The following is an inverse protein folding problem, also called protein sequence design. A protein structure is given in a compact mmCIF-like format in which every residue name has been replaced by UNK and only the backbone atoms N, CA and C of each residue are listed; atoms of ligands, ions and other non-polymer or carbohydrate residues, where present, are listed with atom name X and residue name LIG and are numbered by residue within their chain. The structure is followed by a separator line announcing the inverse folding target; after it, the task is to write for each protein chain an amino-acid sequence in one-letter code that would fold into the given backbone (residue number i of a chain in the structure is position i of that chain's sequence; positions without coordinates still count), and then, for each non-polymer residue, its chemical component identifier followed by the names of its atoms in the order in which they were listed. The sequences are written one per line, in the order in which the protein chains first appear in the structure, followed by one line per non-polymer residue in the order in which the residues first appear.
data_IF_187670260997
#
_entry.id   IF_187670260997
#
_cell.length_a   1.000
_cell.length_b   1.000
_cell.length_c   1.000
_cell.angle_alpha   90.00
_cell.angle_beta   90.00
_cell.angle_gamma   90.00
#
_symmetry.space_group_name_H-M   'P 1'
#
loop_
_entity.id
_entity.type
_entity.pdbx_description
1 polymer ?
#
# COMPACT_ATOMS: atom_id res chain seq x y z
N UNK A 1 -1.26 -49.55 -24.15
CA UNK A 1 -2.02 -48.54 -24.01
C UNK A 1 -1.99 -46.68 -23.19
N UNK A 2 -0.74 -46.85 -22.46
CA UNK A 2 -0.81 -46.16 -21.51
C UNK A 2 0.90 -45.36 -21.31
N UNK A 3 1.59 -45.49 -22.46
CA UNK A 3 2.58 -44.30 -22.61
C UNK A 3 2.54 -42.79 -23.18
N UNK A 4 1.77 -42.75 -23.70
CA UNK A 4 1.20 -41.30 -24.38
C UNK A 4 0.17 -40.88 -23.51
N UNK A 5 -0.45 -41.69 -22.77
CA UNK A 5 -0.77 -40.32 -21.28
C UNK A 5 0.14 -40.22 -20.33
N UNK A 6 1.30 -40.67 -19.80
CA UNK A 6 1.63 -40.18 -19.42
C UNK A 6 2.80 -39.26 -19.90
N UNK A 7 3.41 -39.22 -20.89
CA UNK A 7 4.26 -38.25 -21.67
C UNK A 7 3.33 -36.91 -21.80
N UNK A 8 1.99 -37.06 -21.97
CA UNK A 8 1.34 -35.58 -22.11
C UNK A 8 0.92 -35.25 -20.64
N UNK A 9 1.37 -36.13 -19.78
CA UNK A 9 1.03 -35.75 -18.21
C UNK A 9 2.64 -34.96 -17.64
N UNK A 10 3.12 -35.38 -17.94
CA UNK A 10 4.77 -34.68 -18.36
C UNK A 10 4.96 -33.79 -18.59
N UNK A 11 4.48 -33.42 -19.84
CA UNK A 11 4.31 -32.00 -20.67
C UNK A 11 4.02 -31.21 -20.01
N UNK A 12 2.60 -31.34 -19.52
CA UNK A 12 2.00 -29.98 -19.29
C UNK A 12 2.28 -29.99 -17.84
N UNK A 13 2.93 -30.86 -16.59
CA UNK A 13 3.79 -30.53 -15.77
C UNK A 13 4.73 -29.20 -15.83
N UNK A 14 5.60 -30.01 -16.81
CA UNK A 14 6.62 -29.17 -17.12
C UNK A 14 6.37 -28.48 -17.56
N UNK A 15 5.17 -27.64 -18.84
CA UNK A 15 4.76 -26.10 -19.15
C UNK A 15 4.27 -25.57 -18.06
N UNK A 16 3.93 -26.24 -16.57
CA UNK A 16 3.07 -25.53 -15.83
C UNK A 16 4.33 -24.93 -14.55
N UNK A 17 5.83 -25.63 -14.53
CA UNK A 17 6.69 -25.43 -13.92
C UNK A 17 7.86 -24.51 -14.47
N UNK A 18 7.24 -24.51 -15.86
CA UNK A 18 8.48 -23.51 -16.80
C UNK A 18 8.27 -21.58 -16.32
N UNK A 19 6.99 -21.10 -15.76
CA UNK A 19 7.19 -19.77 -15.64
C UNK A 19 7.39 -19.33 -14.28
N UNK A 20 7.53 -20.37 -13.41
CA UNK A 20 8.39 -20.54 -11.50
C UNK A 20 9.83 -20.44 -11.96
N UNK A 21 10.32 -20.29 -13.09
CA UNK A 21 12.07 -20.22 -13.15
C UNK A 21 12.38 -19.25 -13.83
N UNK A 22 11.41 -17.78 -14.33
CA UNK A 22 11.79 -16.64 -14.92
C UNK A 22 11.74 -15.54 -13.99
N UNK A 23 11.30 -15.89 -12.61
CA UNK A 23 11.68 -14.35 -12.51
C UNK A 23 12.88 -14.45 -11.90
N UNK A 24 13.50 -13.38 -12.64
CA UNK A 24 14.94 -12.60 -12.29
C UNK A 24 14.64 -11.41 -11.15
N UNK A 25 15.22 -11.07 -10.16
CA UNK A 25 15.31 -10.26 -9.38
C UNK A 25 16.13 -9.32 -10.13
N UNK A 26 15.43 -7.82 -10.03
CA UNK A 26 16.38 -6.88 -10.33
C UNK A 26 17.61 -6.89 -9.64
N UNK A 27 18.62 -6.70 -10.64
CA UNK A 27 20.25 -6.70 -10.20
C UNK A 27 20.14 -5.60 -9.46
N UNK A 28 20.93 -6.06 -8.26
CA UNK A 28 21.57 -4.83 -7.62
C UNK A 28 22.81 -4.61 -7.91
N UNK A 29 23.00 -3.07 -8.24
CA UNK A 29 23.93 -2.58 -8.46
C UNK A 29 25.23 -1.96 -7.58
N UNK A 30 26.05 -1.89 -7.84
CA UNK A 30 27.22 -1.61 -6.95
C UNK A 30 27.45 -0.36 -7.02
N UNK A 31 26.97 0.21 -5.85
CA UNK A 31 27.46 1.73 -5.66
C UNK A 31 28.75 2.13 -5.72
N UNK A 32 29.26 2.86 -6.39
CA UNK A 32 30.73 3.49 -6.68
C UNK A 32 31.37 4.74 -5.66
N UNK A 33 30.11 5.28 -5.75
CA UNK A 33 29.78 6.87 -5.22
C UNK A 33 28.44 6.95 -5.08
N UNK A 34 28.51 8.36 -3.92
CA UNK A 34 27.03 8.47 -3.05
C UNK A 34 26.09 8.60 -4.31
N UNK A 35 25.66 9.15 -5.55
CA UNK A 35 25.62 9.50 -6.07
C UNK A 35 25.33 8.63 -7.26
N UNK A 36 24.65 7.59 -7.18
CA UNK A 36 24.86 6.54 -9.04
C UNK A 36 23.13 6.98 -9.74
N UNK A 37 23.22 7.38 -11.12
CA UNK A 37 22.16 7.82 -11.77
C UNK A 37 22.17 6.98 -12.63
N UNK A 38 21.24 5.56 -12.77
CA UNK A 38 21.24 4.62 -14.07
C UNK A 38 20.77 4.43 -15.30
N UNK A 39 19.92 5.55 -14.85
CA UNK A 39 18.41 6.32 -15.91
C UNK A 39 18.94 7.38 -16.85
N UNK A 40 20.23 8.62 -16.33
CA UNK A 40 20.48 9.06 -17.26
C UNK A 40 19.79 10.67 -17.28
N UNK A 41 19.11 10.48 -16.10
CA UNK A 41 18.01 11.45 -15.80
C UNK A 41 18.77 12.68 -15.15
N UNK A 42 19.83 12.81 -14.44
CA UNK A 42 20.73 13.69 -13.91
C UNK A 42 22.03 13.90 -14.92
N UNK A 43 21.91 15.34 -15.26
CA UNK A 43 23.39 15.43 -15.89
C UNK A 43 24.73 15.33 -14.95
N UNK A 44 25.91 14.83 -15.85
CA UNK A 44 27.39 14.54 -14.82
C UNK A 44 27.75 15.60 -13.96
N UNK A 45 27.21 17.18 -14.32
CA UNK A 45 27.72 17.78 -13.24
C UNK A 45 26.61 18.22 -11.92
N UNK A 46 25.03 17.74 -12.70
CA UNK A 46 24.59 17.65 -11.02
C UNK A 46 24.69 16.28 -9.70
N UNK A 47 25.12 15.59 -10.78
CA UNK A 47 25.57 14.03 -10.09
C UNK A 47 27.23 14.71 -9.67
N UNK A 48 27.98 15.36 -9.73
CA UNK A 48 29.08 15.06 -9.16
C UNK A 48 28.61 16.14 -8.47
N UNK A 49 28.02 17.36 -8.32
CA UNK A 49 27.56 18.49 -7.74
C UNK A 49 27.04 17.84 -5.61
N UNK A 50 26.30 16.89 -6.06
CA UNK A 50 25.18 16.14 -5.11
C UNK A 50 26.14 15.34 -4.28
N UNK A 51 27.10 14.42 -5.29
CA UNK A 51 28.06 13.79 -4.67
C UNK A 51 29.07 14.19 -3.44
N UNK A 52 29.51 15.39 -4.20
CA UNK A 52 30.24 16.31 -3.32
C UNK A 52 29.69 16.72 -2.03
N UNK A 53 28.59 17.24 -2.09
CA UNK A 53 27.76 17.18 -0.31
C UNK A 53 27.59 16.11 -0.10
N UNK A 54 27.42 15.17 -0.40
CA UNK A 54 27.07 13.98 0.25
C UNK A 54 28.06 12.97 0.73
N UNK A 55 30.19 13.31 0.43
CA UNK A 55 31.11 13.05 0.87
C UNK A 55 31.24 13.98 1.87
N UNK A 56 31.04 15.50 1.71
CA UNK A 56 31.32 16.26 2.77
C UNK A 56 30.39 16.10 4.27
N UNK A 57 28.96 15.84 4.10
CA UNK A 57 28.24 15.56 4.99
C UNK A 57 28.91 14.23 5.56
N UNK A 58 29.41 13.27 4.96
CA UNK A 58 29.69 11.68 5.94
C UNK A 58 30.89 12.00 6.21
N UNK A 59 31.97 13.06 5.71
CA UNK A 59 33.14 13.48 6.74
C UNK A 59 32.90 14.33 7.72
N UNK A 60 32.13 15.38 7.57
CA UNK A 60 31.52 15.90 9.16
C UNK A 60 30.89 14.96 10.13
N UNK A 61 29.61 14.08 9.95
CA UNK A 61 29.11 13.91 10.24
C UNK A 61 28.79 11.98 10.77
N UNK A 62 29.77 11.68 9.73
CA UNK A 62 30.09 10.23 9.81
C UNK A 62 29.05 9.18 9.40
N UNK A 63 27.63 9.61 8.85
CA UNK A 63 26.54 9.53 8.27
C UNK A 63 26.92 9.20 6.68
N UNK A 64 26.48 8.27 6.32
CA UNK A 64 26.50 8.12 5.01
C UNK A 64 25.30 8.01 4.49
N UNK A 65 24.78 9.05 3.33
CA UNK A 65 23.44 9.01 3.00
C UNK A 65 23.96 8.71 1.38
N UNK A 66 23.20 7.75 0.51
CA UNK A 66 23.04 7.28 -0.89
C UNK A 66 22.47 7.80 -1.53
N UNK A 67 22.34 7.96 -2.56
CA UNK A 67 21.35 7.95 -4.03
C UNK A 67 21.53 7.61 -4.87
N UNK A 68 20.00 6.45 -5.00
CA UNK A 68 20.52 5.54 -6.53
C UNK A 68 19.03 5.88 -7.05
N UNK A 69 18.88 6.29 -8.60
CA UNK A 69 18.08 6.05 -9.54
C UNK A 69 18.16 5.28 -10.59
N UNK A 70 16.89 4.03 -10.16
CA UNK A 70 16.90 3.35 -11.47
C UNK A 70 15.73 3.14 -12.35
N UNK A 71 15.74 2.65 -13.45
CA UNK A 71 14.29 2.76 -14.29
C UNK A 71 13.36 2.32 -13.32
N UNK A 72 13.30 0.75 -12.84
CA UNK A 72 12.22 -0.08 -12.31
C UNK A 72 13.26 -0.87 -11.25
N UNK A 73 12.31 -1.60 -10.05
CA UNK A 73 12.90 -2.19 -9.55
C UNK A 73 12.27 -3.61 -9.73
N UNK A 74 10.73 -3.70 -10.71
CA UNK A 74 10.33 -5.13 -10.74
C UNK A 74 10.89 -6.08 -11.75
N UNK A 75 10.79 -7.37 -10.91
CA UNK A 75 9.91 -7.86 -10.63
C UNK A 75 9.51 -7.70 -8.77
N UNK A 76 10.90 -7.02 -8.25
CA UNK A 76 10.66 -6.86 -6.63
C UNK A 76 9.81 -5.83 -6.40
N UNK A 77 9.34 -5.77 -5.21
CA UNK A 77 8.99 -4.34 -4.59
C UNK A 77 9.67 -3.81 -4.16
N UNK A 78 10.04 -2.40 -4.60
CA UNK A 78 11.27 -1.22 -3.76
C UNK A 78 11.38 -1.57 -2.37
N UNK A 79 10.69 -1.98 -1.20
CA UNK A 79 11.04 -1.71 0.00
C UNK A 79 12.37 -2.87 0.07
N UNK A 80 11.74 -4.13 -0.23
CA UNK A 80 12.87 -5.53 -0.17
C UNK A 80 13.92 -5.05 -1.42
N UNK A 81 13.77 -4.18 -2.19
CA UNK A 81 15.26 -3.63 -3.24
C UNK A 81 15.99 -3.00 -2.59
N UNK A 82 15.59 -2.13 -1.82
CA UNK A 82 16.01 -1.27 -1.15
C UNK A 82 17.03 -1.73 0.13
N UNK A 83 15.93 -2.36 0.30
CA UNK A 83 16.95 -2.92 1.58
C UNK A 83 18.44 -4.12 1.06
N UNK A 84 17.80 -4.91 0.06
CA UNK A 84 18.64 -5.59 -1.16
C UNK A 84 20.44 -5.10 -1.45
N UNK A 85 19.86 -3.54 -1.82
CA UNK A 85 20.57 -2.31 -1.96
C UNK A 85 21.89 -2.09 -0.88
N UNK A 86 21.24 -1.51 -0.07
CA UNK A 86 22.00 -1.46 0.71
C UNK A 86 22.39 -2.35 1.77
N UNK A 87 22.18 -3.64 1.66
CA UNK A 87 23.31 -4.75 2.37
C UNK A 87 24.60 -5.02 1.46
N UNK A 88 23.92 -5.35 0.51
CA UNK A 88 25.02 -5.41 -0.73
C UNK A 88 25.89 -4.80 -0.77
N UNK A 89 25.57 -3.23 -0.53
CA UNK A 89 26.98 -2.27 -0.89
C UNK A 89 27.67 -1.64 0.79
N UNK A 90 27.20 -2.47 1.56
CA UNK A 90 27.08 -1.72 3.41
C UNK A 90 26.83 -0.30 3.41
N UNK A 91 25.79 0.11 2.90
CA UNK A 91 25.95 1.63 3.29
C UNK A 91 25.66 1.75 4.75
N UNK A 92 26.56 2.82 5.11
CA UNK A 92 26.81 3.01 6.31
C UNK A 92 27.56 2.02 7.43
N UNK A 93 28.15 2.85 8.42
CA UNK A 93 29.38 2.46 9.07
C UNK A 93 29.28 1.07 9.82
N UNK A 94 29.99 -0.33 9.54
CA UNK A 94 29.40 -1.42 10.18
C UNK A 94 29.72 -1.17 11.97
N UNK A 95 28.11 -1.88 12.51
CA UNK A 95 28.00 -1.72 13.67
C UNK A 95 27.16 -0.63 14.14
N UNK A 96 27.32 0.16 13.53
CA UNK A 96 26.52 1.66 14.02
C UNK A 96 25.78 1.87 13.05
N UNK A 97 25.40 1.23 11.99
CA UNK A 97 24.32 1.32 11.09
C UNK A 97 23.75 2.80 10.21
N UNK A 98 24.92 4.01 10.18
CA UNK A 98 23.73 4.98 10.26
C UNK A 98 24.39 5.72 8.69
N UNK A 99 23.69 4.62 7.89
CA UNK A 99 23.57 4.75 6.60
C UNK A 99 21.98 5.58 5.83
N UNK A 100 21.92 5.75 4.92
CA UNK A 100 20.54 6.56 4.47
C UNK A 100 20.56 5.97 3.14
N UNK A 101 19.78 5.42 2.66
CA UNK A 101 19.80 4.65 1.32
C UNK A 101 18.71 5.85 0.52
N UNK A 102 18.62 6.67 -0.62
CA UNK A 102 17.01 7.19 -1.15
C UNK A 102 17.14 6.62 -2.46
N UNK A 103 16.11 5.52 -2.22
CA UNK A 103 16.68 5.03 -3.68
C UNK A 103 15.14 5.65 -4.78
N UNK A 104 15.23 5.60 -5.91
CA UNK A 104 14.34 6.01 -7.02
C UNK A 104 14.21 5.28 -8.05
N UNK A 105 12.93 4.99 -8.32
CA UNK A 105 12.46 4.26 -9.44
C UNK A 105 11.66 4.64 -10.44
N UNK A 106 12.37 5.39 -11.44
CA UNK A 106 11.98 6.82 -12.05
C UNK A 106 10.57 5.92 -12.49
N UNK A 107 10.52 4.69 -13.29
CA UNK A 107 9.54 4.54 -14.46
C UNK A 107 8.37 3.95 -13.68
N UNK A 108 8.49 3.28 -12.40
CA UNK A 108 7.49 3.11 -11.87
C UNK A 108 7.04 3.81 -10.82
N UNK A 109 7.72 5.07 -10.64
CA UNK A 109 6.95 6.50 -9.87
C UNK A 109 7.26 6.00 -8.60
N UNK A 110 8.05 5.65 -8.44
CA UNK A 110 8.56 4.68 -6.53
C UNK A 110 9.37 5.79 -6.06
N UNK A 111 9.59 5.85 -4.48
CA UNK A 111 10.62 6.30 -4.10
C UNK A 111 10.89 5.54 -2.67
N UNK A 112 11.59 5.34 -1.96
CA UNK A 112 12.04 4.97 -0.85
C UNK A 112 12.75 5.48 -0.07
N UNK A 113 13.11 6.08 1.05
CA UNK A 113 14.31 6.34 1.72
C UNK A 113 14.29 4.90 2.85
N UNK A 114 15.21 4.31 2.97
CA UNK A 114 16.14 3.19 3.68
C UNK A 114 16.79 3.57 4.46
N UNK A 115 16.47 3.89 6.02
CA UNK A 115 17.39 4.36 7.12
C UNK A 115 17.70 3.71 7.74
N UNK A 116 19.21 3.23 7.94
CA UNK A 116 19.79 2.11 8.79
C UNK A 116 19.33 2.71 10.51
N UNK A 117 19.66 1.71 11.33
CA UNK A 117 19.42 1.71 12.52
C UNK A 117 19.80 2.46 13.51
N UNK A 118 20.99 3.16 12.94
CA UNK A 118 21.68 4.04 13.94
C UNK A 118 21.29 5.39 13.39
N UNK A 119 20.43 5.69 12.33
CA UNK A 119 19.47 6.93 12.08
C UNK A 119 18.19 6.75 12.32
N UNK A 120 17.56 5.75 12.97
CA UNK A 120 16.04 5.64 13.28
C UNK A 120 15.40 7.12 14.11
N UNK A 121 16.09 6.97 14.89
CA UNK A 121 16.20 8.09 15.99
C UNK A 121 16.04 9.46 15.64
N UNK A 122 16.87 9.67 14.53
CA UNK A 122 16.80 11.24 13.72
C UNK A 122 16.07 11.10 12.81
N UNK A 123 15.86 9.97 12.24
CA UNK A 123 15.12 10.04 11.14
C UNK A 123 13.82 8.89 11.19
N UNK A 124 12.70 9.10 11.77
CA UNK A 124 11.56 8.11 11.34
C UNK A 124 10.57 7.98 10.46
N UNK A 125 10.22 6.96 10.53
CA UNK A 125 9.24 6.41 9.14
C UNK A 125 8.59 7.82 9.20
N UNK A 126 7.89 8.43 9.97
CA UNK A 126 7.23 9.34 9.43
C UNK A 126 7.99 10.73 8.96
N UNK A 127 8.92 10.80 9.14
CA UNK A 127 9.78 11.90 8.91
C UNK A 127 9.82 11.54 6.95
N UNK A 128 10.85 10.42 6.93
CA UNK A 128 11.04 9.79 5.34
C UNK A 128 9.85 9.83 4.77
N UNK A 129 8.68 9.29 5.07
CA UNK A 129 7.69 9.59 4.36
C UNK A 129 7.15 11.06 3.98
N UNK A 130 7.57 12.11 4.56
CA UNK A 130 7.19 13.32 4.84
C UNK A 130 8.06 14.26 3.52
N UNK A 131 9.67 13.55 3.75
CA UNK A 131 10.52 14.17 3.17
C UNK A 131 9.89 13.94 1.57
N UNK A 132 9.26 12.39 0.76
CA UNK A 132 9.31 12.22 -0.55
C UNK A 132 7.60 13.09 -0.72
N UNK A 133 6.82 12.87 0.35
CA UNK A 133 5.63 13.74 0.11
C UNK A 133 5.96 15.30 -0.45
N UNK A 134 6.38 16.25 0.59
CA UNK A 134 6.57 17.51 0.42
C UNK A 134 8.08 17.86 -0.36
N UNK A 135 8.78 17.03 -0.46
CA UNK A 135 10.30 17.79 -0.92
C UNK A 135 10.60 16.74 -2.25
N UNK A 136 10.00 15.58 -2.64
CA UNK A 136 10.08 15.14 -3.77
C UNK A 136 9.15 14.58 -4.95
N UNK A 137 8.05 14.19 -4.10
CA UNK A 137 6.88 14.15 -5.38
C UNK A 137 6.29 15.48 -5.65
N UNK A 138 6.09 16.56 -5.26
CA UNK A 138 5.98 18.22 -6.32
C UNK A 138 6.39 18.46 -7.41
N UNK A 139 8.18 18.08 -7.03
CA UNK A 139 9.18 18.10 -8.16
C UNK A 139 9.57 17.38 -9.01
N UNK A 140 9.15 16.30 -8.77
CA UNK A 140 9.07 14.66 -9.54
C UNK A 140 7.86 15.13 -10.56
N UNK A 141 6.34 15.84 -10.24
CA UNK A 141 5.51 15.47 -11.16
C UNK A 141 6.09 16.72 -11.96
N UNK A 142 6.63 17.66 -11.79
CA UNK A 142 7.12 18.92 -12.88
C UNK A 142 8.43 18.47 -13.93
N UNK A 143 8.74 17.34 -13.23
CA UNK A 143 10.34 16.75 -14.12
C UNK A 143 11.71 17.34 -13.63
N UNK A 144 11.64 18.10 -12.25
CA UNK A 144 12.27 18.54 -11.94
C UNK A 144 13.21 17.33 -10.63
N UNK A 145 14.23 16.55 -11.31
CA UNK A 145 14.62 15.56 -10.39
C UNK A 145 15.83 16.32 -10.02
N UNK A 146 16.27 16.79 -9.95
CA UNK A 146 17.70 17.48 -9.54
C UNK A 146 17.24 18.07 -8.08
N UNK A 147 16.42 19.32 -8.81
CA UNK A 147 15.81 20.06 -7.73
C UNK A 147 15.10 19.10 -6.64
N UNK A 148 14.41 18.33 -6.55
CA UNK A 148 13.69 17.22 -5.72
C UNK A 148 14.41 16.89 -4.89
N UNK A 149 15.55 15.93 -5.39
CA UNK A 149 16.63 15.43 -4.86
C UNK A 149 17.84 16.08 -3.98
N UNK A 150 18.11 17.46 -4.20
CA UNK A 150 18.67 17.86 -3.75
C UNK A 150 17.91 19.15 -2.43
N UNK A 151 16.97 18.97 -2.35
CA UNK A 151 15.93 19.35 -1.75
C UNK A 151 15.68 18.08 -0.16
N UNK A 152 15.68 17.15 -0.83
CA UNK A 152 15.14 16.07 -0.15
C UNK A 152 16.53 15.56 0.85
N UNK A 153 17.97 16.07 0.15
CA UNK A 153 18.93 16.11 0.91
C UNK A 153 19.51 16.61 1.87
N UNK A 154 19.09 17.67 1.53
CA UNK A 154 19.28 19.26 2.05
C UNK A 154 18.23 18.97 3.64
N UNK A 155 16.70 18.52 3.77
CA UNK A 155 15.69 17.83 4.47
C UNK A 155 16.88 16.81 4.97
N UNK A 156 17.36 15.77 4.98
CA UNK A 156 17.65 14.60 5.30
C UNK A 156 19.14 15.19 6.30
N UNK A 157 19.73 15.96 5.60
CA UNK A 157 21.04 16.61 6.30
C UNK A 157 20.76 17.16 8.04
N UNK A 158 19.25 18.21 7.38
CA UNK A 158 19.12 18.78 8.65
C UNK A 158 18.50 17.61 10.20
N UNK A 159 18.17 16.69 9.69
CA UNK A 159 17.82 15.72 10.45
C UNK A 159 19.00 14.78 11.17
N UNK A 160 19.72 14.57 10.35
CA UNK A 160 21.21 13.99 10.77
C UNK A 160 21.85 15.09 11.87
N UNK A 161 21.49 16.59 11.13
CA UNK A 161 22.26 17.35 12.49
C UNK A 161 21.27 17.56 13.46
N UNK A 162 20.68 16.74 13.92
CA UNK A 162 19.33 16.92 14.90
C UNK A 162 18.29 18.18 14.73
N UNK A 163 18.41 18.49 13.45
CA UNK A 163 17.61 20.02 13.43
C UNK A 163 15.80 19.03 13.07
N UNK A 164 14.97 19.68 13.44
CA UNK A 164 13.98 19.84 13.04
C UNK A 164 13.35 20.13 11.83
N UNK A 165 12.92 19.12 10.79
CA UNK A 165 12.15 19.87 9.63
C UNK A 165 11.74 21.12 9.29
N UNK A 166 11.31 21.67 8.89
CA UNK A 166 10.59 23.49 8.97
C UNK A 166 8.94 22.47 9.15
N UNK A 167 8.30 23.71 9.13
CA UNK A 167 6.25 23.22 9.23
C UNK A 167 5.87 23.25 8.23
N UNK A 168 5.16 21.84 7.95
CA UNK A 168 4.46 21.12 7.06
C UNK A 168 4.08 22.31 6.12
N UNK A 169 4.37 21.68 4.91
CA UNK A 169 3.58 23.24 3.75
C UNK A 169 1.95 22.78 4.08
N UNK A 170 1.29 23.70 4.41
CA UNK A 170 -0.03 23.67 4.14
C UNK A 170 -0.59 23.16 2.76
N UNK A 171 -1.31 21.95 2.08
CA UNK A 171 -1.87 21.88 1.25
C UNK A 171 -0.92 20.76 0.53
N UNK A 172 0.14 19.94 0.52
CA UNK A 172 0.23 18.90 0.50
C UNK A 172 -0.52 17.74 0.43
N UNK A 173 -0.92 17.33 -0.38
CA UNK A 173 -1.60 15.79 -0.56
C UNK A 173 -1.59 15.12 0.07
N UNK A 174 -2.16 14.75 1.45
CA UNK A 174 -2.04 13.60 2.12
C UNK A 174 -2.83 12.57 1.55
N UNK A 175 -1.80 11.71 0.91
CA UNK A 175 -2.01 10.59 0.23
C UNK A 175 -2.55 9.60 1.53
N UNK A 176 -3.77 10.23 1.78
CA UNK A 176 -4.25 9.26 2.70
C UNK A 176 -4.69 7.59 1.75
N UNK A 177 -3.60 6.57 1.71
CA UNK A 177 -4.00 5.30 1.82
C UNK A 177 -4.64 4.95 2.73
N UNK A 178 -5.89 5.43 2.98
CA UNK A 178 -7.01 5.26 3.47
C UNK A 178 -7.75 4.03 2.33
N UNK A 179 -8.52 3.24 2.78
CA UNK A 179 -9.62 2.59 2.04
C UNK A 179 -10.43 4.16 1.83
N UNK A 180 -10.67 4.27 0.46
CA UNK A 180 -11.57 5.10 -0.02
C UNK A 180 -13.05 5.27 0.17
N UNK A 181 -13.88 6.28 0.68
CA UNK A 181 -15.40 5.48 1.03
C UNK A 181 -15.69 4.47 0.15
N UNK A 182 -16.00 4.85 -1.43
CA UNK A 182 -15.96 3.64 -2.32
C UNK A 182 -15.67 2.35 -2.19
N UNK A 183 -14.69 2.30 -1.95
CA UNK A 183 -14.06 1.02 -1.48
C UNK A 183 -14.48 0.70 -0.17
N UNK A 184 -14.55 1.25 0.82
CA UNK A 184 -15.39 0.71 1.90
C UNK A 184 -17.11 0.46 1.68
N UNK A 185 -17.76 1.22 0.97
CA UNK A 185 -19.27 1.21 0.60
C UNK A 185 -19.07 -0.63 -0.83
N UNK A 186 -17.61 -1.01 -1.08
CA UNK A 186 -18.03 -1.86 -2.21
C UNK A 186 -17.26 -2.92 -1.25
N UNK A 187 -16.49 -3.28 -0.40
CA UNK A 187 -16.52 -3.92 0.48
C UNK A 187 -17.79 -4.40 1.46
N UNK A 188 -18.40 -3.32 1.75
CA UNK A 188 -20.16 -3.04 2.82
C UNK A 188 -20.65 -4.23 1.79
N UNK A 189 -20.75 -4.16 0.62
CA UNK A 189 -21.95 -4.46 -0.17
C UNK A 189 -21.59 -5.71 -0.47
N UNK A 190 -20.35 -6.30 -0.85
CA UNK A 190 -20.55 -7.63 -1.27
C UNK A 190 -19.98 -8.12 0.12
N UNK A 191 -19.98 -8.14 1.24
CA UNK A 191 -19.86 -8.90 2.68
C UNK A 191 -21.37 -8.83 3.14
N UNK A 192 -22.23 -8.03 2.04
CA UNK A 192 -23.81 -8.07 2.67
C UNK A 192 -24.57 -9.36 1.50
N UNK A 193 -24.37 -9.29 0.54
CA UNK A 193 -24.73 -10.08 -0.05
C UNK A 193 -24.53 -11.34 0.01
N UNK A 194 -22.93 -11.44 0.25
CA UNK A 194 -22.43 -12.66 1.23
C UNK A 194 -22.83 -13.40 1.99
N UNK A 195 -23.08 -12.25 3.30
CA UNK A 195 -24.29 -12.83 4.27
C UNK A 195 -25.31 -13.11 4.02
N UNK A 196 -26.08 -12.56 3.20
CA UNK A 196 -27.54 -12.61 3.46
C UNK A 196 -27.97 -14.52 1.93
N UNK A 197 -26.36 -14.46 0.88
CA UNK A 197 -26.38 -15.96 0.63
C UNK A 197 -26.00 -17.01 1.51
N UNK A 198 -25.45 -16.86 2.87
CA UNK A 198 -24.77 -18.08 2.99
C UNK A 198 -26.03 -17.88 4.64
N UNK A 199 -26.43 -17.15 5.01
CA UNK A 199 -27.80 -16.89 6.15
C UNK A 199 -29.39 -17.00 5.52
N UNK A 200 -28.99 -17.35 4.25
CA UNK A 200 -30.70 -16.64 3.62
C UNK A 200 -31.47 -18.40 4.09
N UNK A 201 -31.38 -19.34 4.94
CA UNK A 201 -31.72 -20.48 5.01
C UNK A 201 -32.00 -20.60 6.38
N UNK A 202 -31.68 -19.56 7.46
CA UNK A 202 -31.61 -19.32 8.83
C UNK A 202 -32.85 -18.65 9.38
N UNK A 203 -33.36 -18.82 10.74
CA UNK A 203 -34.65 -18.02 11.20
C UNK A 203 -34.47 -16.67 11.37
N UNK A 204 -35.26 -15.52 11.04
CA UNK A 204 -34.98 -13.97 11.29
C UNK A 204 -34.32 -13.94 12.47
N UNK A 205 -34.90 -14.67 13.48
CA UNK A 205 -34.02 -14.12 15.07
C UNK A 205 -32.47 -14.70 15.15
N UNK A 206 -32.27 -15.20 14.29
CA UNK A 206 -30.68 -15.80 14.63
C UNK A 206 -29.79 -14.86 13.27
N UNK A 207 -30.65 -13.83 12.64
CA UNK A 207 -29.77 -13.50 10.97
C UNK A 207 -29.67 -12.34 11.76
N UNK A 208 -30.72 -11.22 12.58
CA UNK A 208 -30.31 -10.10 13.02
C UNK A 208 -29.23 -9.83 13.62
N UNK A 209 -29.00 -10.82 14.90
CA UNK A 209 -27.95 -10.12 16.00
C UNK A 209 -26.77 -10.58 15.16
N UNK A 210 -26.56 -11.62 14.15
CA UNK A 210 -25.48 -12.33 13.60
C UNK A 210 -25.05 -11.18 12.39
N UNK A 211 -26.01 -10.90 11.60
CA UNK A 211 -26.00 -9.51 10.67
C UNK A 211 -25.26 -8.35 11.36
N UNK A 212 -25.93 -7.96 12.60
CA UNK A 212 -25.57 -6.80 13.33
C UNK A 212 -23.93 -6.73 13.30
N UNK A 213 -23.52 -7.89 14.11
CA UNK A 213 -22.05 -8.02 15.09
C UNK A 213 -20.99 -8.18 13.75
N UNK A 214 -21.50 -8.66 12.43
CA UNK A 214 -20.42 -8.98 11.37
C UNK A 214 -20.03 -7.52 10.83
N UNK A 215 -21.07 -7.10 10.71
CA UNK A 215 -21.64 -5.58 9.66
C UNK A 215 -20.84 -4.45 10.69
N UNK A 216 -21.21 -4.58 11.85
CA UNK A 216 -21.14 -4.15 12.84
C UNK A 216 -19.67 -4.09 13.40
N UNK A 217 -19.07 -5.58 13.87
CA UNK A 217 -17.30 -5.60 13.56
C UNK A 217 -16.90 -5.30 12.70
N UNK A 218 -16.91 -5.31 11.89
CA UNK A 218 -16.58 -4.60 10.05
C UNK A 218 -16.15 -3.39 10.16
N UNK A 219 -17.18 -2.95 10.48
CA UNK A 219 -17.31 -0.73 10.24
C UNK A 219 -16.45 -0.47 11.49
N UNK A 220 -16.34 -1.60 12.98
CA UNK A 220 -15.48 -0.95 13.79
C UNK A 220 -14.16 -1.05 13.89
N UNK A 221 -13.69 -2.06 13.40
CA UNK A 221 -12.59 -2.53 12.34
C UNK A 221 -11.39 -1.61 11.52
N UNK A 222 -12.46 -1.17 10.87
CA UNK A 222 -12.21 0.13 9.77
C UNK A 222 -12.52 1.11 9.69
N UNK A 223 -13.20 1.77 10.70
CA UNK A 223 -13.88 3.15 11.33
C UNK A 223 -13.69 3.15 12.74
N UNK A 224 -13.03 4.48 12.91
CA UNK A 224 -13.28 4.62 14.67
C UNK A 224 -14.63 4.33 15.63
N UNK A 225 -14.37 3.85 16.69
CA UNK A 225 -15.62 3.44 17.77
C UNK A 225 -17.03 3.69 17.47
N UNK A 226 -17.04 4.98 17.45
CA UNK A 226 -18.61 5.67 16.69
C UNK A 226 -19.32 4.82 15.67
N UNK A 227 -18.83 4.99 14.12
CA UNK A 227 -19.07 4.62 13.30
C UNK A 227 -19.48 3.11 12.92
N UNK A 228 -18.73 2.14 13.88
CA UNK A 228 -19.29 0.44 13.89
C UNK A 228 -20.18 0.15 14.84
N UNK A 229 -20.67 1.04 15.56
CA UNK A 229 -22.06 0.88 16.42
C UNK A 229 -23.27 1.69 15.49
N UNK A 230 -22.69 2.58 14.61
CA UNK A 230 -24.16 2.63 13.68
C UNK A 230 -24.10 1.75 12.71
N UNK A 231 -23.51 0.95 11.91
CA UNK A 231 -23.30 0.00 10.98
C UNK A 231 -23.77 -1.24 11.71
N UNK A 232 -23.63 -1.44 12.91
CA UNK A 232 -24.09 -2.54 13.29
C UNK A 232 -25.34 -2.17 13.70
N UNK A 233 -26.42 -1.37 13.90
CA UNK A 233 -27.70 -1.10 14.07
C UNK A 233 -28.41 -1.08 12.53
N UNK A 234 -27.70 -0.61 11.55
CA UNK A 234 -28.29 -0.48 10.37
C UNK A 234 -28.20 -1.60 9.93
N UNK A 235 -27.22 -2.64 9.70
CA UNK A 235 -27.03 -4.07 9.21
C UNK A 235 -27.96 -4.95 9.90
N UNK A 236 -28.23 -4.78 11.29
CA UNK A 236 -29.00 -5.35 12.03
C UNK A 236 -30.74 -5.35 11.45
N UNK A 237 -30.76 -4.22 11.09
CA UNK A 237 -32.12 -3.67 10.33
C UNK A 237 -32.68 -3.86 9.42
N UNK A 238 -31.64 -3.87 8.63
CA UNK A 238 -32.05 -4.56 7.13
C UNK A 238 -31.73 -5.84 6.84
N UNK A 239 -31.43 -6.55 7.96
CA UNK A 239 -31.49 -7.82 8.00
C UNK A 239 -32.75 -8.56 8.17
N UNK A 240 -33.62 -8.01 9.44
CA UNK A 240 -35.08 -7.80 9.38
C UNK A 240 -36.06 -7.94 8.53
N UNK A 241 -35.43 -7.68 6.80
CA UNK A 241 -36.37 -7.45 6.10
C UNK A 241 -36.59 -8.85 5.65
N UNK A 242 -38.09 -9.49 5.27
CA UNK A 242 -38.16 -10.62 4.67
C UNK A 242 -37.37 -10.83 3.55
N UNK A 243 -36.64 -11.65 3.18
CA UNK A 243 -36.49 -12.05 1.96
C UNK A 243 -37.29 -12.64 0.71
N UNK A 244 -38.34 -11.98 1.12
CA UNK A 244 -40.03 -12.44 0.57
C UNK A 244 -41.14 -11.32 0.50
N UNK A 245 -41.11 -10.23 -0.10
CA UNK A 245 -41.95 -9.31 -0.13
C UNK A 245 -42.12 -9.07 -1.66
N UNK A 246 -42.42 -10.37 -2.11
CA UNK A 246 -42.72 -10.70 -3.57
C UNK A 246 -43.25 -11.86 -4.41
N UNK A 247 -44.42 -11.85 -3.40
CA UNK A 247 -46.00 -12.58 -4.26
C UNK A 247 -46.78 -12.82 -2.93
N UNK A 248 -47.67 -12.12 -2.87
CA UNK A 248 -49.42 -13.18 -3.28
C UNK A 248 -50.27 -11.65 -3.31
N UNK A 249 -50.54 -10.89 -4.54
CA UNK A 249 -51.56 -10.61 -4.89
C UNK A 249 -52.51 -11.70 -5.87
N UNK A 250 -53.78 -12.41 -5.18
CA UNK A 250 -54.25 -13.34 -6.27
C UNK A 250 -55.21 -14.45 -4.98
N UNK A 251 -56.47 -13.99 -4.59
CA UNK A 251 -57.58 -15.27 -4.96
C UNK A 251 -58.44 -15.15 -3.93
N UNK A 252 -58.98 -14.09 -4.54
CA UNK A 252 -60.66 -13.74 -4.25
C UNK A 252 -61.55 -15.11 -3.58
N UNK A 253 -62.06 -14.88 -2.83
CA UNK A 253 -63.60 -15.98 -2.53
C UNK A 253 -64.80 -14.92 -1.63
N UNK A 254 -65.91 -14.80 -2.80
CA UNK A 254 -66.90 -14.61 -2.21
C UNK A 254 -67.68 -15.75 -1.29
N UNK A 255 -68.44 -15.64 -0.14
CA UNK A 255 -69.30 -16.80 0.18
C UNK A 255 -70.47 -15.59 1.17
N UNK A 256 -71.64 -15.36 0.22
CA UNK A 256 -72.65 -15.92 0.98
C UNK A 256 -73.03 -16.50 2.28
N UNK A 257 -73.64 -15.71 2.55
CA UNK A 257 -75.41 -16.20 2.71
C UNK A 257 -75.74 -15.42 3.69
N UNK A 258 -77.18 -15.29 3.40
CA UNK A 258 -78.49 -15.58 3.94
C UNK A 258 -79.05 -15.53 5.27
N UNK A 259 -79.38 -15.19 5.53
CA UNK A 259 -81.65 -15.24 5.74
C UNK A 259 -81.84 -15.32 7.10
N UNK A 260 -82.32 -14.57 7.63
CA UNK A 260 -83.71 -14.88 7.62
C UNK A 260 -84.89 -14.21 8.94
N UNK A 261 -85.87 -13.59 8.40
CA UNK A 261 -87.14 -13.31 9.18
C UNK A 261 -86.73 -12.84 10.66
N UNK A 262 -87.63 -12.21 10.84
CA UNK A 262 -89.01 -11.61 10.84
C UNK A 262 -89.29 -10.17 10.39
#
# INVERSE_FOLDING_TARGET
MNCRLRASWILLLAALLLPALLHADAAVPKLARHVTDLTGTLSAQQVDQLDAKLVALEKAKGAQLVVLMVGSTKPQDIDSYSLDVSMANKVGRKGIDDGVLLLIAKDDRQVRIEVGAGLEGAIPDAAAARIIREYLAPKFRTGDYDGGISDAVGALTLLIDGEPLPAPVQGAPHDRRGLDLNSLLGIGFFAWIFLRGVLGRSHALVRAPLGGLVIGGLFWLMASVGMGSFGGIVGGLLMLLPAGAGRSMGGGRQQHQQATHD
#
